data_IF_826386039874
#
_entry.id   IF_826386039874
#
_cell.length_a   1.000
_cell.length_b   1.000
_cell.length_c   1.000
_cell.angle_alpha   90.00
_cell.angle_beta   90.00
_cell.angle_gamma   90.00
#
_symmetry.space_group_name_H-M   'P 1'
#
loop_
_entity.id
_entity.type
_entity.pdbx_description
1 polymer ?
#
# COMPACT_ATOMS: atom_id res chain seq x y z
N UNK A 1 13.35 2.65 -2.48
CA UNK A 1 12.82 3.20 -2.45
C UNK A 1 13.57 4.46 -2.86
N UNK A 2 14.32 4.81 -2.01
CA UNK A 2 15.25 5.54 -2.34
C UNK A 2 15.59 6.17 -3.57
N UNK A 3 16.05 4.95 -4.55
CA UNK A 3 16.72 4.92 -6.01
C UNK A 3 15.10 5.51 -7.06
N UNK A 4 14.01 4.94 -6.63
CA UNK A 4 12.48 5.50 -7.17
C UNK A 4 12.08 7.03 -7.13
N UNK A 5 12.77 7.31 -5.81
CA UNK A 5 12.15 8.63 -5.15
C UNK A 5 13.15 9.53 -6.25
N UNK A 6 14.39 9.36 -6.34
CA UNK A 6 15.51 9.99 -6.71
C UNK A 6 15.29 10.31 -7.97
N UNK A 7 14.98 9.30 -8.65
CA UNK A 7 14.85 9.55 -9.68
C UNK A 7 13.52 10.04 -10.48
N UNK A 8 12.39 10.05 -9.81
CA UNK A 8 11.12 10.77 -10.15
C UNK A 8 11.14 12.27 -9.69
N UNK A 9 11.72 12.56 -8.40
CA UNK A 9 11.48 14.12 -7.76
C UNK A 9 13.10 14.70 -7.99
N UNK A 10 13.90 14.25 -8.06
CA UNK A 10 14.84 14.72 -7.92
C UNK A 10 16.00 14.95 -9.01
N UNK A 11 15.85 13.88 -10.05
CA UNK A 11 17.11 14.00 -11.06
C UNK A 11 18.61 13.35 -11.17
N UNK A 12 18.11 12.32 -10.19
CA UNK A 12 19.48 11.53 -9.82
C UNK A 12 20.13 12.56 -9.10
N UNK A 13 19.91 14.11 -8.45
CA UNK A 13 20.44 14.99 -7.55
C UNK A 13 20.39 14.67 -6.25
N UNK A 14 19.68 13.48 -5.66
CA UNK A 14 19.61 13.21 -4.00
C UNK A 14 20.66 12.45 -3.73
N UNK A 15 21.61 13.25 -3.07
CA UNK A 15 22.79 12.23 -2.46
C UNK A 15 22.18 11.66 -0.57
N UNK A 16 22.33 10.22 -1.17
CA UNK A 16 21.91 9.06 -0.09
C UNK A 16 23.01 9.42 0.50
N UNK A 17 22.63 9.45 2.18
CA UNK A 17 23.32 9.59 3.44
C UNK A 17 23.56 8.43 4.14
N UNK A 18 23.92 7.61 3.33
CA UNK A 18 24.32 5.83 4.14
C UNK A 18 24.32 6.26 5.61
N UNK A 19 23.63 5.55 6.60
CA UNK A 19 23.63 5.32 7.53
C UNK A 19 24.99 4.33 7.98
N UNK A 20 26.02 4.66 8.82
CA UNK A 20 27.09 4.55 8.92
C UNK A 20 27.23 2.74 9.19
N UNK A 21 26.02 2.32 10.08
CA UNK A 21 25.50 0.92 10.82
C UNK A 21 24.08 0.82 9.44
N UNK A 22 24.61 -1.04 8.60
CA UNK A 22 23.86 -1.16 7.93
C UNK A 22 22.55 -1.60 8.49
N UNK A 23 22.36 -2.19 9.67
CA UNK A 23 20.86 -2.74 10.92
C UNK A 23 19.91 -1.30 10.39
N UNK A 24 20.33 -0.41 10.79
CA UNK A 24 19.16 0.82 10.34
C UNK A 24 18.59 0.46 8.69
N UNK A 25 19.17 -0.18 7.49
CA UNK A 25 18.62 -0.38 6.03
C UNK A 25 17.46 -1.60 6.62
N UNK A 26 17.93 -2.59 7.13
CA UNK A 26 17.06 -3.69 7.75
C UNK A 26 15.73 -3.10 8.59
N UNK A 27 14.54 -3.85 8.58
CA UNK A 27 13.54 -3.41 9.26
C UNK A 27 13.67 -3.85 10.41
N UNK A 28 13.31 -3.15 11.39
CA UNK A 28 13.60 -3.34 12.96
C UNK A 28 13.80 -5.15 13.27
N UNK A 29 13.94 -5.61 14.11
CA UNK A 29 14.02 -7.57 13.88
C UNK A 29 12.12 -7.41 14.75
N UNK A 30 11.91 -6.72 15.15
CA UNK A 30 10.44 -6.40 15.77
C UNK A 30 9.58 -6.05 14.75
N UNK A 31 9.74 -6.22 13.52
CA UNK A 31 9.01 -5.73 12.49
C UNK A 31 8.24 -6.85 11.62
N UNK A 32 6.61 -6.02 11.42
CA UNK A 32 6.31 -7.60 10.12
C UNK A 32 6.93 -7.68 9.04
N UNK A 33 7.52 -8.63 9.10
CA UNK A 33 7.98 -9.47 7.48
C UNK A 33 6.72 -9.82 6.66
N UNK A 34 6.86 -9.06 6.00
CA UNK A 34 5.69 -8.87 4.48
C UNK A 34 6.43 -8.98 3.48
N UNK A 35 7.67 -9.62 3.27
CA UNK A 35 8.18 -9.88 1.72
C UNK A 35 8.29 -8.60 0.99
N UNK A 36 9.52 -8.64 0.18
CA UNK A 36 10.07 -7.52 -0.68
C UNK A 36 8.78 -6.54 -1.14
N UNK A 37 9.34 -5.54 -1.50
CA UNK A 37 8.27 -3.95 -1.90
C UNK A 37 7.91 -5.03 -3.65
N UNK A 38 6.37 -4.36 -3.64
CA UNK A 38 6.33 -5.39 -4.72
C UNK A 38 4.78 -4.55 -5.63
N UNK A 39 4.85 -4.80 -6.84
CA UNK A 39 3.57 -4.69 -7.47
C UNK A 39 2.64 -6.03 -7.18
N UNK A 40 1.31 -5.38 -6.98
CA UNK A 40 0.84 -6.59 -6.72
C UNK A 40 -0.49 -6.44 -8.35
N UNK A 41 -0.94 -7.56 -9.21
CA UNK A 41 -1.09 -7.10 -10.24
C UNK A 41 -3.04 -7.72 -9.62
N UNK A 42 -3.68 -7.00 -9.49
CA UNK A 42 -5.11 -6.59 -8.93
C UNK A 42 -5.41 -6.00 -10.52
N UNK A 43 -5.83 -6.19 -11.46
CA UNK A 43 -6.92 -5.77 -12.10
C UNK A 43 -8.26 -6.29 -12.41
N UNK A 44 -9.34 -5.09 -12.88
CA UNK A 44 -10.74 -5.16 -12.73
C UNK A 44 -11.86 -4.12 -13.22
N UNK A 45 -12.93 -4.34 -13.34
CA UNK A 45 -13.45 -3.29 -13.82
C UNK A 45 -14.15 -1.94 -13.05
N UNK A 46 -13.62 -0.93 -13.24
CA UNK A 46 -14.42 0.03 -12.21
C UNK A 46 -16.17 0.42 -11.95
N UNK A 47 -16.00 0.23 -10.83
CA UNK A 47 -17.60 0.53 -10.12
C UNK A 47 -17.84 1.58 -10.25
N UNK A 48 -17.59 2.28 -9.32
CA UNK A 48 -17.82 3.82 -9.08
C UNK A 48 -16.42 4.53 -9.49
N UNK A 49 -16.38 5.36 -10.89
CA UNK A 49 -15.71 5.96 -11.35
C UNK A 49 -13.92 5.32 -11.33
N UNK A 50 -13.13 5.65 -10.41
CA UNK A 50 -11.66 5.25 -10.41
C UNK A 50 -11.79 3.54 -9.53
N UNK A 51 -12.96 3.27 -8.56
CA UNK A 51 -12.73 2.75 -7.68
C UNK A 51 -13.05 1.03 -8.23
N UNK A 52 -12.01 0.34 -7.71
CA UNK A 52 -11.71 -1.09 -8.36
C UNK A 52 -12.08 -2.10 -7.61
N UNK A 53 -13.35 -2.74 -7.48
CA UNK A 53 -13.40 -3.89 -5.97
C UNK A 53 -12.75 -4.34 -6.08
N UNK A 54 -12.14 -5.43 -6.55
CA UNK A 54 -11.22 -6.47 -6.47
C UNK A 54 -9.96 -5.86 -5.59
N UNK A 55 -9.37 -4.72 -5.77
CA UNK A 55 -8.51 -3.82 -5.01
C UNK A 55 -8.87 -3.82 -3.34
N UNK A 56 -10.02 -2.85 -3.62
CA UNK A 56 -10.14 -2.65 -1.92
C UNK A 56 -10.49 -4.23 -1.18
N UNK A 57 -11.21 -5.19 -2.10
CA UNK A 57 -11.28 -6.06 -1.41
C UNK A 57 -9.89 -7.19 -0.85
N UNK A 58 -8.70 -6.90 -1.77
CA UNK A 58 -7.61 -7.65 -1.86
C UNK A 58 -6.67 -6.85 -0.15
N UNK A 59 -7.02 -5.43 -0.54
CA UNK A 59 -6.80 -4.64 1.01
C UNK A 59 -6.75 -4.88 2.26
N UNK A 60 -8.68 -5.58 1.70
CA UNK A 60 -9.70 -6.02 3.37
C UNK A 60 -8.93 -7.37 3.74
N UNK A 61 -8.59 -8.27 2.35
CA UNK A 61 -8.19 -9.21 2.77
C UNK A 61 -6.53 -9.33 3.56
N UNK A 62 -6.05 -8.77 3.11
CA UNK A 62 -4.51 -8.74 3.51
C UNK A 62 -4.37 -8.08 4.89
N UNK A 63 -5.08 -6.91 5.30
CA UNK A 63 -5.47 -6.26 6.68
C UNK A 63 -5.40 -7.58 7.47
N UNK A 64 -6.70 -7.90 6.80
CA UNK A 64 -7.31 -9.14 7.80
C UNK A 64 -6.66 -9.93 8.01
N UNK A 65 -5.62 -10.35 7.25
CA UNK A 65 -4.48 -11.49 7.39
C UNK A 65 -2.87 -10.58 8.55
N UNK A 66 -3.01 -9.84 8.31
CA UNK A 66 -2.35 -8.96 9.47
C UNK A 66 -2.40 -8.84 10.80
N UNK A 67 -3.76 -8.57 11.11
CA UNK A 67 -4.53 -8.23 12.29
C UNK A 67 -4.75 -9.70 13.22
N UNK A 68 -4.88 -10.71 12.26
CA UNK A 68 -5.10 -11.91 12.81
C UNK A 68 -3.79 -12.36 13.02
N UNK A 69 -2.66 -11.89 12.65
CA UNK A 69 -1.30 -12.27 12.81
C UNK A 69 -0.86 -12.11 13.68
N UNK A 70 -1.21 -10.42 14.08
CA UNK A 70 -0.61 -9.48 15.15
C UNK A 70 -1.52 -9.21 16.61
N UNK A 71 -2.94 -9.51 16.32
CA UNK A 71 -3.75 -9.04 17.49
C UNK A 71 -4.14 -7.86 17.26
N UNK A 72 -3.31 -6.99 16.39
CA UNK A 72 -3.30 -5.32 16.90
C UNK A 72 -3.78 -5.16 15.10
N UNK A 73 -4.60 -3.56 14.88
CA UNK A 73 -4.74 -3.30 14.03
C UNK A 73 -3.42 -2.45 13.17
N UNK A 74 -3.25 -3.01 12.47
CA UNK A 74 -1.76 -3.05 11.41
C UNK A 74 -1.09 -1.47 11.58
N UNK A 75 0.00 -1.21 11.50
CA UNK A 75 0.86 -0.07 11.49
C UNK A 75 0.96 0.19 9.74
N UNK A 76 0.12 0.35 8.94
CA UNK A 76 -0.10 0.44 7.14
C UNK A 76 -1.06 1.72 7.30
N UNK A 77 -0.10 2.40 6.44
CA UNK A 77 -0.69 3.58 5.55
C UNK A 77 -1.21 3.43 4.38
N UNK A 78 -2.59 3.63 3.97
CA UNK A 78 -2.84 2.78 3.02
C UNK A 78 -2.96 4.46 2.07
N UNK A 79 -2.59 4.54 0.59
CA UNK A 79 -2.55 5.62 -0.07
C UNK A 79 -3.33 5.44 -1.18
N UNK A 80 -4.15 6.37 -1.67
CA UNK A 80 -4.67 6.46 -2.93
C UNK A 80 -4.65 7.73 -3.35
N UNK A 81 -4.29 7.99 -5.08
CA UNK A 81 -4.32 9.02 -5.83
C UNK A 81 -5.96 9.94 -5.66
N UNK A 82 -6.87 8.87 -5.22
CA UNK A 82 -8.08 9.57 -5.68
C UNK A 82 -9.09 9.43 -4.57
N UNK A 83 -9.49 10.19 -3.89
CA UNK A 83 -10.66 10.20 -2.93
C UNK A 83 -11.39 9.10 -3.31
N UNK A 84 -12.43 9.12 -4.05
CA UNK A 84 -13.11 8.02 -4.22
C UNK A 84 -12.40 6.71 -3.72
N UNK A 85 -11.52 5.89 -4.35
CA UNK A 85 -10.94 5.03 -3.67
C UNK A 85 -10.72 5.28 -2.57
N UNK A 86 -10.24 6.19 -1.70
CA UNK A 86 -9.78 6.43 -0.71
C UNK A 86 -11.51 6.35 0.11
N UNK A 87 -12.38 6.49 -0.11
CA UNK A 87 -13.66 6.37 0.47
C UNK A 87 -14.16 5.61 0.76
N UNK A 88 -14.01 4.69 -0.84
CA UNK A 88 -14.74 2.97 -0.76
C UNK A 88 -13.73 2.16 0.42
N UNK A 89 -12.48 2.19 0.14
CA UNK A 89 -11.54 2.14 1.40
C UNK A 89 -12.05 1.91 2.89
N UNK A 90 -12.50 3.38 3.45
CA UNK A 90 -12.34 3.68 4.70
C UNK A 90 -13.82 2.95 4.71
N UNK A 91 -15.04 2.91 4.01
CA UNK A 91 -15.88 2.57 4.30
C UNK A 91 -16.31 1.14 4.47
N UNK A 92 -15.49 0.39 3.64
CA UNK A 92 -15.31 -1.12 3.49
C UNK A 92 -14.64 -1.46 4.88
N UNK A 93 -13.54 -0.74 5.39
CA UNK A 93 -12.32 -1.07 6.68
C UNK A 93 -13.14 -0.06 7.73
N UNK A 94 -14.11 0.57 7.35
CA UNK A 94 -14.69 1.08 9.00
C UNK A 94 -15.67 0.12 9.56
N UNK A 95 -16.02 -0.97 8.93
CA UNK A 95 -17.33 -2.01 8.99
C UNK A 95 -16.49 -3.32 9.88
N UNK A 96 -17.46 -2.71 11.25
CA UNK A 96 -17.05 -4.17 12.25
C UNK A 96 -17.21 -5.26 11.94
N UNK A 97 -17.93 -5.74 10.79
CA UNK A 97 -18.28 -7.28 10.54
C UNK A 97 -17.32 -7.65 8.97
N UNK A 98 -16.00 -6.78 8.68
CA UNK A 98 -15.07 -6.54 7.80
C UNK A 98 -13.81 -7.47 8.81
N UNK A 99 -13.99 -7.14 9.77
CA UNK A 99 -12.46 -7.77 11.00
C UNK A 99 -13.24 -8.98 11.50
N UNK A 100 -14.13 -9.20 11.61
CA UNK A 100 -14.74 -10.84 11.91
C UNK A 100 -14.21 -12.07 11.37
N UNK A 101 -13.88 -12.98 12.40
CA UNK A 101 -13.89 -14.20 11.03
C UNK A 101 -15.09 -15.18 11.75
N UNK A 102 -15.06 -15.74 10.29
CA UNK A 102 -16.28 -16.80 10.49
C UNK A 102 -15.49 -18.27 11.13
N UNK A 103 -14.56 -18.35 11.57
CA UNK A 103 -14.15 -19.49 12.10
C UNK A 103 -13.83 -19.42 13.72
N UNK A 104 -13.91 -18.54 14.39
CA UNK A 104 -14.36 -18.75 16.21
C UNK A 104 -13.01 -18.45 16.88
N UNK A 105 -12.02 -18.77 15.61
CA UNK A 105 -10.91 -18.56 16.29
C UNK A 105 -9.81 -17.38 15.33
N UNK A 106 -9.38 -16.50 16.90
CA UNK A 106 -8.66 -15.12 16.64
C UNK A 106 -9.00 -13.91 17.44
N UNK A 107 -8.14 -13.06 17.13
CA UNK A 107 -8.41 -11.18 17.59
C UNK A 107 -10.21 -11.05 17.93
N UNK A 108 -10.68 -10.64 18.78
CA UNK A 108 -11.87 -10.09 18.58
C UNK A 108 -11.86 -8.94 17.56
N UNK A 109 -12.76 -9.23 17.09
CA UNK A 109 -12.78 -7.15 16.33
C UNK A 109 -12.78 -6.25 17.06
N UNK A 110 -12.48 -5.37 16.17
CA UNK A 110 -11.82 -4.25 17.04
C UNK A 110 -13.16 -3.21 17.45
N UNK A 111 -13.31 -2.16 18.13
CA UNK A 111 -13.93 -1.15 18.36
C UNK A 111 -14.23 -0.75 17.34
N UNK A 112 -15.48 -0.10 17.15
CA UNK A 112 -16.13 0.73 16.12
C UNK A 112 -15.60 1.87 16.04
N UNK A 113 -14.90 2.66 17.36
CA UNK A 113 -14.51 3.91 17.44
C UNK A 113 -12.59 3.56 16.68
N UNK A 114 -12.39 2.56 17.00
CA UNK A 114 -10.84 2.18 17.24
C UNK A 114 -10.43 1.91 15.37
N UNK A 115 -11.37 1.62 14.80
CA UNK A 115 -12.03 1.21 13.32
C UNK A 115 -11.67 2.78 12.59
N UNK A 116 -12.61 3.52 13.09
CA UNK A 116 -12.80 4.90 12.90
C UNK A 116 -11.56 5.93 12.61
N UNK A 117 -11.37 5.55 13.77
CA UNK A 117 -9.66 6.48 14.32
C UNK A 117 -8.87 6.14 13.53
N UNK A 118 -8.24 4.68 13.10
CA UNK A 118 -7.51 4.41 12.15
C UNK A 118 -7.89 4.41 11.11
N UNK A 119 -8.74 4.28 10.63
CA UNK A 119 -9.46 4.97 8.98
C UNK A 119 -8.68 6.17 8.91
N UNK A 120 -9.35 6.76 9.40
CA UNK A 120 -9.31 8.32 9.15
C UNK A 120 -8.05 8.90 9.55
N UNK A 121 -6.60 8.11 10.28
CA UNK A 121 -5.22 8.23 10.48
C UNK A 121 -4.60 7.78 9.64
N UNK A 122 -5.02 6.33 8.62
CA UNK A 122 -4.14 5.74 7.94
C UNK A 122 -4.77 5.14 6.59
N UNK A 123 -5.70 6.16 5.96
CA UNK A 123 -6.41 5.81 4.79
C UNK A 123 -6.57 6.94 4.43
N UNK A 124 -5.74 7.65 3.26
CA UNK A 124 -5.72 8.87 2.62
C UNK A 124 -5.26 8.90 1.06
N UNK A 125 -5.51 10.82 0.76
CA UNK A 125 -4.70 11.09 -0.31
C UNK A 125 -3.03 10.93 -0.27
N UNK A 126 -2.60 11.38 -1.41
CA UNK A 126 -0.89 11.85 -0.88
C UNK A 126 -0.82 12.93 0.07
N UNK A 127 -2.00 14.30 -0.08
CA UNK A 127 -2.04 14.91 0.84
C UNK A 127 -2.69 14.92 1.83
N UNK A 128 -2.73 13.78 2.45
CA UNK A 128 -3.17 13.33 3.89
C UNK A 128 -1.72 13.23 4.79
N UNK A 129 -0.93 12.72 4.33
CA UNK A 129 0.17 12.17 5.29
C UNK A 129 1.71 13.19 4.88
N UNK A 130 1.06 14.17 3.95
CA UNK A 130 2.51 15.05 3.88
C UNK A 130 3.23 15.18 4.93
N UNK A 131 5.03 14.94 5.50
CA UNK A 131 5.33 15.29 6.49
C UNK A 131 5.18 13.69 7.49
N UNK A 132 4.62 12.67 7.32
CA UNK A 132 4.15 11.84 8.05
C UNK A 132 4.78 10.60 7.57
N UNK A 133 5.45 9.55 8.17
CA UNK A 133 5.73 8.38 7.94
C UNK A 133 5.52 6.84 8.45
N UNK A 134 5.90 5.50 7.74
CA UNK A 134 5.04 4.62 8.19
C UNK A 134 5.71 3.46 7.77
N UNK A 135 6.07 2.39 8.51
CA UNK A 135 6.50 1.23 8.49
C UNK A 135 6.84 0.56 6.98
N UNK A 136 5.11 0.69 6.83
CA UNK A 136 4.55 0.17 5.23
C UNK A 136 3.67 1.15 4.89
N UNK A 137 3.92 1.00 3.63
CA UNK A 137 2.77 1.84 3.11
C UNK A 137 2.71 0.93 1.52
N UNK A 138 1.17 1.18 1.46
CA UNK A 138 0.19 0.64 0.66
C UNK A 138 -0.16 1.73 -0.50
N UNK A 139 0.44 1.52 -2.11
CA UNK A 139 -0.63 2.65 -2.86
C UNK A 139 -1.54 1.59 -3.91
N UNK A 140 -2.85 2.29 -3.61
CA UNK A 140 -4.17 1.49 -3.53
C UNK A 140 -3.98 2.53 -5.16
N UNK A 141 -4.26 2.03 -6.22
CA UNK A 141 -3.82 3.08 -7.83
C UNK A 141 -5.64 3.07 -8.42
N UNK A 142 -6.31 2.11 -7.84
CA UNK A 142 -7.56 2.08 -8.65
C UNK A 142 -7.85 2.14 -10.31
N UNK A 143 -8.69 2.48 -10.86
CA UNK A 143 -8.67 2.75 -12.69
C UNK A 143 -8.52 1.29 -13.07
N UNK A 144 -9.04 1.10 -14.27
CA UNK A 144 -9.34 -0.02 -15.60
C UNK A 144 -9.09 0.64 -16.75
N UNK A 145 -8.66 0.17 -18.17
CA UNK A 145 -8.34 0.45 -19.14
C UNK A 145 -9.68 1.50 -19.48
N UNK A 146 -10.92 1.68 -19.46
CA UNK A 146 -12.19 2.72 -19.62
C UNK A 146 -11.61 4.13 -18.93
N UNK A 147 -11.35 4.06 -17.76
CA UNK A 147 -10.88 5.20 -16.79
C UNK A 147 -8.89 5.53 -16.99
N UNK A 148 -8.29 5.20 -18.04
CA UNK A 148 -7.22 5.27 -18.49
C UNK A 148 -6.84 6.80 -18.21
N UNK A 149 -7.45 7.54 -18.75
CA UNK A 149 -7.36 9.15 -18.40
C UNK A 149 -7.27 9.85 -17.22
N UNK A 150 -8.42 8.94 -16.37
CA UNK A 150 -7.63 9.70 -14.93
C UNK A 150 -6.40 8.85 -14.34
N UNK A 151 -5.69 7.07 -14.62
CA UNK A 151 -4.39 7.12 -14.21
C UNK A 151 -3.55 7.79 -15.18
N UNK A 152 -3.41 8.58 -15.67
CA UNK A 152 -2.52 9.53 -16.74
C UNK A 152 -2.85 10.93 -15.99
N UNK A 153 -3.67 11.18 -15.94
CA UNK A 153 -3.84 12.54 -14.92
C UNK A 153 -3.01 12.17 -13.25
N UNK A 154 -3.19 11.48 -12.68
CA UNK A 154 -2.82 10.94 -11.66
C UNK A 154 -1.15 10.57 -11.43
N UNK A 155 -1.02 10.56 -12.80
CA UNK A 155 0.50 10.18 -13.07
C UNK A 155 1.51 11.31 -13.37
N UNK A 156 0.88 12.28 -13.88
CA UNK A 156 1.04 13.55 -14.72
C UNK A 156 2.38 14.45 -14.08
N UNK A 157 1.77 14.23 -12.51
CA UNK A 157 3.37 14.83 -11.82
C UNK A 157 3.46 13.71 -11.14
N UNK A 158 4.69 14.17 -10.33
CA UNK A 158 5.78 13.28 -9.22
C UNK A 158 5.33 13.04 -8.27
N UNK A 159 4.36 14.00 -7.89
CA UNK A 159 3.94 13.82 -6.15
C UNK A 159 3.43 12.56 -5.75
N UNK A 160 2.50 11.79 -6.92
CA UNK A 160 1.75 10.78 -6.23
C UNK A 160 2.63 9.78 -5.65
N UNK A 161 3.62 9.28 -6.54
CA UNK A 161 4.34 8.52 -6.89
C UNK A 161 5.86 8.68 -5.56
N UNK A 162 6.48 9.94 -5.83
CA UNK A 162 7.18 10.37 -4.54
C UNK A 162 6.26 10.66 -3.21
N UNK A 163 5.55 10.66 -2.96
CA UNK A 163 5.01 10.79 -2.23
C UNK A 163 4.79 9.10 -1.09
N UNK A 164 4.14 8.52 -2.40
CA UNK A 164 3.94 6.94 -1.94
C UNK A 164 5.28 6.20 -1.38
N UNK A 165 6.57 5.92 -2.29
CA UNK A 165 7.43 5.69 -2.05
C UNK A 165 8.35 6.27 -0.53
N UNK A 166 8.18 7.54 -0.55
CA UNK A 166 9.04 8.08 0.30
C UNK A 166 8.08 8.01 2.13
N UNK A 167 6.99 8.06 1.87
CA UNK A 167 6.29 7.82 2.98
C UNK A 167 6.34 6.23 3.95
N UNK A 168 6.95 4.98 2.89
CA UNK A 168 7.49 3.89 3.66
C UNK A 168 8.94 3.72 4.12
N UNK A 169 8.84 3.55 5.40
CA UNK A 169 10.53 3.29 6.03
C UNK A 169 11.05 2.20 5.51
N UNK A 170 9.83 1.20 5.27
CA UNK A 170 10.99 -0.35 4.84
C UNK A 170 10.15 -1.20 4.11
N UNK A 171 8.64 -1.21 3.76
CA UNK A 171 8.35 -1.92 2.65
C UNK A 171 6.93 -0.72 1.94
N UNK A 172 7.07 -1.34 0.65
CA UNK A 172 5.66 -0.04 -0.45
C UNK A 172 5.46 -1.00 -1.13
N UNK A 173 3.95 -0.91 -1.42
CA UNK A 173 3.36 -2.25 -1.77
C UNK A 173 2.26 -1.22 -3.00
N UNK A 174 2.57 -1.45 -4.34
CA UNK A 174 1.63 -1.20 -5.77
C UNK A 174 0.41 -2.02 -5.73
N UNK A 175 -0.86 -1.44 -5.35
CA UNK A 175 -1.98 -2.14 -5.89
C UNK A 175 -2.42 -1.77 -6.77
N UNK A 176 -3.34 -2.38 -7.85
CA UNK A 176 -3.85 -2.35 -9.33
C UNK A 176 -3.15 -3.18 -10.51
N UNK A 177 -3.74 -2.25 -11.46
CA UNK A 177 -3.48 -3.23 -12.87
C UNK A 177 -2.01 -2.52 -13.44
N UNK A 178 -1.00 -3.10 -12.82
CA UNK A 178 0.36 -3.09 -13.55
C UNK A 178 0.42 -2.69 -15.24
N UNK A 179 -0.15 -3.34 -15.63
CA UNK A 179 -0.12 -3.06 -16.96
C UNK A 179 -1.20 -2.03 -18.03
N UNK A 180 -1.81 -1.29 -17.16
CA UNK A 180 -2.10 0.18 -16.84
C UNK A 180 -1.24 0.80 -16.53
N UNK A 181 -0.81 0.19 -15.54
CA UNK A 181 0.22 2.24 -14.66
C UNK A 181 1.45 1.76 -15.02
N UNK A 182 2.09 1.00 -15.09
CA UNK A 182 3.40 0.84 -15.26
C UNK A 182 4.49 1.55 -16.34
N UNK A 183 3.44 1.40 -17.28
CA UNK A 183 4.17 2.43 -18.73
C UNK A 183 3.89 4.46 -18.41
N UNK A 184 2.87 4.88 -17.32
CA UNK A 184 3.02 5.81 -16.92
C UNK A 184 3.77 6.54 -16.52
N UNK A 185 3.75 7.80 -17.01
CA UNK A 185 4.96 8.78 -16.35
C UNK A 185 5.17 8.62 -15.20
N UNK A 186 6.47 8.83 -14.79
CA UNK A 186 6.83 8.92 -13.50
C UNK A 186 7.01 6.95 -13.03
N UNK A 187 6.32 6.25 -13.15
CA UNK A 187 5.67 4.96 -12.97
C UNK A 187 6.63 4.08 -13.83
N UNK A 188 7.05 4.19 -14.88
CA UNK A 188 8.24 3.42 -15.07
C UNK A 188 9.64 3.54 -14.15
N UNK A 189 9.59 3.80 -13.27
CA UNK A 189 10.77 3.98 -12.24
C UNK A 189 11.11 3.06 -11.37
N UNK A 190 9.50 2.68 -11.44
CA UNK A 190 9.17 1.40 -10.83
C UNK A 190 9.23 0.49 -10.90
N UNK A 191 9.57 0.23 -12.34
CA UNK A 191 10.23 -1.26 -13.34
C UNK A 191 10.24 -2.33 -12.32
N UNK A 192 10.04 -3.37 -13.61
CA UNK A 192 10.26 -5.07 -12.79
C UNK A 192 11.31 -5.20 -12.09
N UNK A 193 12.65 -4.87 -12.24
CA UNK A 193 13.99 -4.68 -11.68
C UNK A 193 14.20 -4.33 -10.37
N UNK A 194 13.04 -3.40 -10.14
CA UNK A 194 13.22 -2.54 -8.81
C UNK A 194 11.72 -2.83 -8.08
N UNK A 195 10.75 -3.09 -8.78
CA UNK A 195 9.85 -3.54 -7.76
C UNK A 195 9.31 -4.54 -8.11
N UNK A 196 8.96 -6.44 -8.05
CA UNK A 196 8.69 -6.91 -8.80
C UNK A 196 7.61 -7.17 -8.84
N UNK A 197 6.59 -8.21 -9.70
CA UNK A 197 5.53 -8.35 -9.97
C UNK A 197 4.88 -9.79 -9.42
N UNK A 198 3.66 -9.59 -8.22
CA UNK A 198 3.76 -10.46 -7.51
C UNK A 198 2.03 -10.72 -7.51
N UNK A 199 1.61 -12.12 -7.09
CA UNK A 199 -0.32 -12.25 -7.38
C UNK A 199 -0.82 -11.76 -6.19
N UNK A 200 -2.38 -10.96 -6.24
CA UNK A 200 -3.35 -11.03 -4.80
C UNK A 200 -2.96 -12.35 -3.91
N UNK A 201 -2.33 -13.66 -4.35
CA UNK A 201 -2.32 -14.91 -3.43
C UNK A 201 -1.07 -14.76 -2.74
N UNK A 202 -0.14 -14.27 -3.32
CA UNK A 202 1.20 -13.98 -2.93
C UNK A 202 1.51 -12.86 -1.96
N UNK A 203 0.48 -12.27 -2.15
CA UNK A 203 0.39 -10.78 -1.24
C UNK A 203 -0.02 -11.11 0.16
N UNK A 204 -1.27 -11.90 0.00
CA UNK A 204 -1.93 -12.12 1.07
C UNK A 204 -1.44 -13.08 1.40
N UNK A 205 -0.44 -14.62 1.46
CA UNK A 205 -0.21 -14.80 1.98
C UNK A 205 1.51 -14.53 2.82
N UNK A 206 2.12 -13.53 2.10
CA UNK A 206 3.08 -12.71 3.20
C UNK A 206 2.92 -11.87 4.15
N UNK A 207 1.45 -11.55 4.19
CA UNK A 207 0.41 -11.06 5.52
C UNK A 207 0.25 -12.01 6.15
N UNK A 208 0.44 -13.42 5.83
CA UNK A 208 -0.23 -14.26 7.07
C UNK A 208 0.89 -15.27 8.14
N UNK A 209 2.09 -15.04 6.91
CA UNK A 209 3.51 -15.73 7.54
C UNK A 209 3.90 -15.08 8.59
N UNK A 210 4.03 -15.73 10.02
CA UNK A 210 4.51 -15.27 10.63
C UNK A 210 6.37 -14.65 10.63
N UNK A 211 6.80 -13.64 11.08
CA UNK A 211 8.44 -13.44 10.63
C UNK A 211 9.70 -14.10 11.09
N UNK A 212 10.25 -14.85 10.42
CA UNK A 212 11.23 -15.98 10.81
C UNK A 212 12.02 -15.28 11.76
N UNK A 213 11.90 -15.80 13.03
CA UNK A 213 12.38 -15.78 14.01
C UNK A 213 13.76 -16.66 13.32
N UNK A 214 14.83 -16.11 13.30
CA UNK A 214 15.96 -17.10 13.71
C UNK A 214 16.63 -16.52 14.98
#
# INVERSE_FOLDING_TARGET
MFSIANEIAYEGKMIFFAPKDPARWLPPSDSLDTGSSAWIQAPGSTSDKQVVPNQVELVHQALLALYRRTGTLPPVYIISPFKRVKTALAEQLGRREAWTSAAGHGPQAPKITELRDWCKERIGTVHTFQGKEESIVWLVLGCDQRTAGAARWASDKPNLLNVAVTRAKHRCFFIGDQDLWSGLRHFTAAHAGRMPRITPEQFVRQMTLPSHDD
#
